data_IF_833692526168
#
_entry.id   IF_833692526168
#
_cell.length_a   1.000
_cell.length_b   1.000
_cell.length_c   1.000
_cell.angle_alpha   90.00
_cell.angle_beta   90.00
_cell.angle_gamma   90.00
#
_symmetry.space_group_name_H-M   'P 1'
#
loop_
_entity.id
_entity.type
_entity.pdbx_description
1 polymer ?
#
# COMPACT_ATOMS: atom_id res chain seq x y z
N UNK A 1 -21.35 4.56 9.55
CA UNK A 1 -20.02 4.56 9.87
C UNK A 1 -19.56 4.55 11.90
N UNK A 2 -19.98 5.05 12.29
CA UNK A 2 -20.29 4.64 13.77
C UNK A 2 -20.08 3.43 14.35
N UNK A 3 -20.75 2.26 13.59
CA UNK A 3 -21.04 0.93 13.43
C UNK A 3 -19.10 -0.19 13.56
N UNK A 4 -18.22 1.00 13.08
CA UNK A 4 -16.96 0.21 13.01
C UNK A 4 -15.91 0.96 14.08
N UNK A 5 -15.92 1.32 14.97
CA UNK A 5 -15.23 2.11 15.80
C UNK A 5 -14.08 2.44 15.33
N UNK A 6 -13.87 3.11 13.50
CA UNK A 6 -12.76 3.13 13.00
C UNK A 6 -12.46 4.67 13.49
N UNK A 7 -11.57 4.56 14.38
CA UNK A 7 -10.80 5.72 14.72
C UNK A 7 -9.38 6.61 13.89
N UNK A 8 -10.07 6.37 12.87
CA UNK A 8 -9.44 6.86 12.31
C UNK A 8 -9.45 8.26 11.54
N UNK A 9 -9.01 9.46 12.08
CA UNK A 9 -9.39 10.62 11.96
C UNK A 9 -9.89 11.37 10.70
N UNK A 10 -9.14 10.60 9.72
CA UNK A 10 -9.10 11.31 8.31
C UNK A 10 -10.60 11.18 7.80
N UNK A 11 -11.46 10.17 7.95
CA UNK A 11 -12.66 10.43 7.87
C UNK A 11 -13.79 11.94 7.85
N UNK A 12 -12.83 12.38 8.60
CA UNK A 12 -13.46 13.67 8.91
C UNK A 12 -13.27 15.00 7.72
N UNK A 13 -14.31 15.62 7.52
CA UNK A 13 -14.15 16.41 6.33
C UNK A 13 -13.19 17.32 6.42
N UNK A 14 -12.84 18.29 7.58
CA UNK A 14 -12.00 19.35 8.24
C UNK A 14 -10.62 18.54 8.36
N UNK A 15 -10.11 16.97 8.35
CA UNK A 15 -8.72 16.43 8.49
C UNK A 15 -8.27 16.15 6.58
N UNK A 16 -9.77 16.08 6.13
CA UNK A 16 -9.14 16.17 4.37
C UNK A 16 -9.00 17.10 3.36
N UNK A 17 -9.43 18.31 4.31
CA UNK A 17 -9.21 20.08 3.77
C UNK A 17 -8.20 20.70 4.23
N UNK A 18 -7.39 20.12 5.52
CA UNK A 18 -6.27 20.41 6.20
C UNK A 18 -5.11 20.14 5.61
N UNK A 19 -5.11 18.81 5.28
CA UNK A 19 -4.59 18.06 4.19
C UNK A 19 -4.41 18.27 3.10
N UNK A 20 -5.35 18.47 2.51
CA UNK A 20 -5.65 19.44 1.31
C UNK A 20 -4.48 20.74 0.67
N UNK A 21 -5.00 21.54 1.81
CA UNK A 21 -4.00 22.99 1.69
C UNK A 21 -2.47 22.45 2.22
N UNK A 22 -2.28 21.49 3.49
CA UNK A 22 -0.85 21.33 3.41
C UNK A 22 -0.14 20.85 2.84
N UNK A 23 -0.58 20.13 1.90
CA UNK A 23 0.44 19.57 1.03
C UNK A 23 0.51 20.81 -0.08
N UNK A 24 2.43 20.25 -0.06
CA UNK A 24 3.10 21.17 -1.22
C UNK A 24 2.53 21.15 -2.88
N UNK A 25 2.38 22.57 -3.32
CA UNK A 25 2.07 22.83 -4.89
C UNK A 25 2.49 21.92 -5.33
N UNK A 26 2.52 20.57 -5.87
CA UNK A 26 3.02 19.56 -6.97
C UNK A 26 2.89 18.46 -6.54
N UNK A 27 2.51 17.59 -5.40
CA UNK A 27 2.23 16.40 -5.35
C UNK A 27 0.58 16.37 -6.08
N UNK A 28 0.29 15.29 -6.79
CA UNK A 28 -0.75 14.87 -7.45
C UNK A 28 -1.00 13.43 -7.02
N UNK A 29 -2.91 13.77 -6.15
CA UNK A 29 -3.27 13.05 -5.29
C UNK A 29 -4.12 12.33 -6.27
N UNK A 30 -4.47 10.89 -5.87
CA UNK A 30 -5.61 10.16 -6.59
C UNK A 30 -6.32 9.62 -5.31
N UNK A 31 -7.80 9.53 -5.10
CA UNK A 31 -8.82 8.98 -4.14
C UNK A 31 -9.51 7.69 -4.79
N UNK A 32 -9.15 7.12 -5.08
CA UNK A 32 -10.47 5.50 -5.09
C UNK A 32 -11.28 5.00 -4.47
N UNK A 33 -12.48 5.04 -4.73
CA UNK A 33 -13.53 4.44 -4.39
C UNK A 33 -13.85 3.19 -5.12
N UNK A 34 -14.60 2.41 -3.89
CA UNK A 34 -14.38 0.66 -4.23
C UNK A 34 -16.07 0.89 -4.15
N UNK A 35 -17.12 0.48 -4.97
CA UNK A 35 -18.37 0.30 -5.01
C UNK A 35 -18.99 -0.91 -5.30
N UNK A 36 -19.82 -1.19 -4.22
CA UNK A 36 -20.67 -2.48 -4.35
C UNK A 36 -22.09 -1.94 -3.79
N UNK A 37 -22.96 -3.00 -4.91
CA UNK A 37 -24.01 -2.54 -4.90
C UNK A 37 -25.03 -0.81 -4.73
N UNK A 38 -24.09 -0.49 -5.32
CA UNK A 38 -24.61 1.37 -5.53
C UNK A 38 -23.80 1.56 -4.27
N UNK A 39 -23.34 1.42 -3.42
CA UNK A 39 -22.84 1.35 -2.12
C UNK A 39 -21.86 1.49 -2.09
N UNK A 40 -20.34 2.50 -1.30
CA UNK A 40 -18.91 2.44 -1.48
C UNK A 40 -18.98 2.56 -0.33
N UNK A 41 -17.98 0.73 -0.39
CA UNK A 41 -17.20 0.38 1.04
C UNK A 41 -16.12 0.56 1.05
N UNK A 42 -15.44 1.12 -0.09
CA UNK A 42 -13.90 1.47 0.84
C UNK A 42 -13.07 2.57 0.14
N UNK A 43 -12.09 3.13 0.56
CA UNK A 43 -11.76 4.57 -0.27
C UNK A 43 -9.74 4.05 0.30
N UNK A 44 -8.73 4.40 -1.46
CA UNK A 44 -7.95 4.04 -1.35
C UNK A 44 -7.20 5.18 -1.78
N UNK A 45 -6.63 6.09 -1.22
CA UNK A 45 -5.65 7.34 -1.28
C UNK A 45 -4.15 7.19 -1.38
N UNK A 46 -3.94 7.55 -2.51
CA UNK A 46 -2.85 7.69 -3.25
C UNK A 46 -1.72 8.72 -3.42
N UNK A 47 -0.71 9.07 -3.28
CA UNK A 47 0.21 9.96 -3.83
C UNK A 47 0.59 9.25 -5.07
N UNK A 48 0.54 9.90 -6.19
CA UNK A 48 1.29 9.52 -7.76
C UNK A 48 2.33 10.39 -8.12
N UNK A 49 3.20 9.46 -8.10
CA UNK A 49 4.00 10.30 -8.99
C UNK A 49 4.19 10.11 -10.78
N UNK A 50 4.69 10.71 -11.88
CA UNK A 50 4.87 9.95 -12.70
C UNK A 50 6.48 10.45 -13.30
N UNK A 51 7.33 9.29 -13.79
CA UNK A 51 8.62 9.49 -13.42
C UNK A 51 8.71 8.38 -15.11
N UNK A 52 9.46 9.23 -15.73
CA UNK A 52 9.81 8.44 -17.26
C UNK A 52 8.67 7.78 -17.45
N UNK A 53 7.26 8.00 -17.56
CA UNK A 53 6.11 7.58 -18.36
C UNK A 53 5.56 6.66 -17.03
N UNK A 54 6.38 6.07 -16.13
CA UNK A 54 5.88 5.19 -15.59
C UNK A 54 5.10 5.71 -14.33
N UNK A 55 3.88 5.27 -14.03
CA UNK A 55 3.43 6.04 -12.93
C UNK A 55 3.75 5.25 -11.43
N UNK A 56 3.50 6.07 -10.39
CA UNK A 56 3.98 5.10 -9.31
C UNK A 56 3.34 5.64 -7.94
N UNK A 57 2.87 4.82 -7.54
CA UNK A 57 1.78 4.85 -6.52
C UNK A 57 2.29 4.68 -5.04
N UNK A 58 2.18 5.48 -4.21
CA UNK A 58 2.92 5.56 -2.86
C UNK A 58 1.56 5.71 -2.09
N UNK A 59 1.20 5.19 -0.71
CA UNK A 59 0.59 5.60 0.02
C UNK A 59 0.56 6.81 0.39
N UNK A 60 -0.46 8.11 0.42
CA UNK A 60 -0.73 9.08 1.11
C UNK A 60 0.19 9.71 1.94
N UNK A 61 0.86 10.87 2.22
CA UNK A 61 1.41 11.28 3.09
C UNK A 61 0.73 12.49 3.32
N UNK A 62 0.42 13.14 4.69
CA UNK A 62 0.30 14.08 5.44
C UNK A 62 1.40 15.25 5.97
N UNK A 63 2.36 14.12 6.53
CA UNK A 63 3.61 14.64 7.41
C UNK A 63 4.63 13.38 7.12
N UNK A 64 5.66 14.44 7.98
CA UNK A 64 6.80 13.81 7.97
C UNK A 64 6.78 12.29 8.38
N UNK A 65 5.77 12.15 9.13
CA UNK A 65 5.50 10.68 9.77
C UNK A 65 4.52 9.71 9.57
N UNK A 66 3.57 10.76 9.07
CA UNK A 66 1.79 10.22 9.14
C UNK A 66 1.76 10.27 7.56
N UNK A 67 1.22 8.56 7.59
CA UNK A 67 0.51 8.10 6.12
C UNK A 67 -0.77 7.51 6.47
N UNK A 68 -1.88 8.16 5.43
CA UNK A 68 -2.77 7.35 5.28
C UNK A 68 -3.13 5.87 4.65
N UNK A 69 -4.02 5.01 5.61
CA UNK A 69 -4.57 3.45 5.47
C UNK A 69 -5.20 3.77 4.50
N UNK A 70 -5.56 2.16 3.95
CA UNK A 70 -6.88 1.97 3.22
C UNK A 70 -8.00 2.60 4.60
N UNK A 71 -9.27 3.11 3.55
CA UNK A 71 -10.48 2.94 4.29
C UNK A 71 -11.18 1.76 4.57
N UNK A 72 -11.40 0.59 4.83
CA UNK A 72 -11.87 0.06 4.83
C UNK A 72 -12.41 -1.19 5.51
N UNK A 73 -14.08 -1.29 5.66
CA UNK A 73 -14.43 -2.60 6.63
C UNK A 73 -13.71 -4.10 6.50
N UNK A 74 -12.70 -4.58 7.55
CA UNK A 74 -12.03 -5.71 8.02
C UNK A 74 -13.11 -6.78 6.83
N UNK A 75 -13.96 -6.85 6.98
CA UNK A 75 -14.77 -7.72 6.46
C UNK A 75 -14.70 -7.93 4.56
N UNK A 76 -14.33 -6.45 4.07
CA UNK A 76 -14.38 -6.16 2.93
C UNK A 76 -12.51 -6.26 2.22
N UNK A 77 -11.58 -5.82 3.32
CA UNK A 77 -10.17 -5.71 2.57
C UNK A 77 -10.08 -6.46 1.85
N UNK A 78 -9.80 -7.63 1.83
CA UNK A 78 -9.23 -8.35 1.24
C UNK A 78 -9.87 -8.42 0.03
N UNK A 79 -11.19 -8.84 -0.48
CA UNK A 79 -11.75 -8.46 -2.11
C UNK A 79 -11.49 -7.06 -2.77
N UNK A 80 -11.66 -5.60 -1.79
CA UNK A 80 -11.66 -4.53 -2.44
C UNK A 80 -9.96 -4.43 -2.68
N UNK A 81 -9.51 -4.70 -1.77
CA UNK A 81 -7.78 -4.92 -2.19
C UNK A 81 -7.66 -5.47 -3.50
N UNK A 82 -7.78 -6.87 -3.86
CA UNK A 82 -8.19 -7.11 -5.12
C UNK A 82 -8.58 -6.62 -6.21
N UNK A 83 -9.71 -5.90 -6.01
CA UNK A 83 -10.64 -5.46 -7.24
C UNK A 83 -9.48 -4.07 -7.45
N UNK A 84 -9.09 -3.36 -6.59
CA UNK A 84 -8.70 -2.25 -7.20
C UNK A 84 -7.71 -2.18 -7.57
N UNK A 85 -6.28 -2.82 -7.02
CA UNK A 85 -5.12 -3.23 -7.83
C UNK A 85 -5.25 -3.99 -9.42
N UNK A 86 -6.10 -4.91 -9.25
CA UNK A 86 -6.44 -5.39 -10.71
C UNK A 86 -6.72 -4.53 -11.57
N UNK A 87 -7.81 -3.61 -11.56
CA UNK A 87 -8.49 -2.35 -11.55
C UNK A 87 -7.49 -1.37 -12.39
N UNK A 88 -6.61 -0.31 -11.06
CA UNK A 88 -5.43 -0.09 -11.70
C UNK A 88 -4.33 -0.14 -12.91
N UNK A 89 -3.98 -2.11 -12.63
CA UNK A 89 -3.83 -2.40 -13.40
C UNK A 89 -3.42 -3.26 -14.68
N UNK A 90 -5.12 -3.06 -14.70
CA UNK A 90 -5.52 -3.40 -16.30
C UNK A 90 -5.76 -2.28 -16.98
N UNK A 91 -5.77 -1.30 -16.15
CA UNK A 91 -5.65 0.33 -16.79
C UNK A 91 -4.79 0.98 -17.53
N UNK A 92 -4.02 0.91 -16.75
CA UNK A 92 -2.33 1.67 -16.69
C UNK A 92 -1.51 0.34 -16.97
N UNK A 93 -0.71 0.99 -18.30
CA UNK A 93 0.08 -0.41 -18.81
C UNK A 93 2.00 0.11 -17.78
N UNK A 94 1.87 0.92 -17.73
CA UNK A 94 3.17 1.32 -16.32
C UNK A 94 3.14 1.85 -15.60
N UNK A 95 2.96 1.01 -14.32
CA UNK A 95 2.73 1.08 -12.81
C UNK A 95 3.91 0.56 -11.86
N UNK A 96 3.94 0.99 -10.86
CA UNK A 96 4.88 1.02 -10.17
C UNK A 96 4.03 0.78 -8.41
N UNK A 97 4.21 -0.37 -7.67
CA UNK A 97 3.73 1.05 -6.35
C UNK A 97 4.36 0.61 -5.24
N UNK A 98 4.95 1.34 -4.81
CA UNK A 98 5.89 1.72 -3.39
C UNK A 98 5.19 1.80 -2.01
N UNK A 99 4.48 1.10 -1.59
CA UNK A 99 3.81 1.36 -0.54
C UNK A 99 4.35 0.50 1.13
N UNK A 100 4.70 1.41 2.05
CA UNK A 100 5.46 1.91 3.06
C UNK A 100 4.58 1.36 4.03
N UNK A 101 5.30 0.30 4.73
CA UNK A 101 4.84 -0.67 5.96
C UNK A 101 5.45 0.61 7.22
N UNK A 102 3.62 0.36 7.88
CA UNK A 102 4.00 1.43 9.01
C UNK A 102 3.55 0.79 10.38
N UNK A 103 4.43 1.22 11.53
CA UNK A 103 4.41 0.67 12.68
C UNK A 103 3.32 0.15 13.16
N UNK A 104 2.39 0.45 13.41
CA UNK A 104 1.19 0.18 13.83
C UNK A 104 -0.36 -0.32 12.64
N UNK A 105 0.67 -0.47 11.40
CA UNK A 105 -0.36 -1.66 10.39
C UNK A 105 0.18 -2.95 9.91
N UNK A 106 0.37 -3.79 10.50
CA UNK A 106 0.86 -5.06 10.37
C UNK A 106 -0.68 -5.66 9.49
N UNK A 107 -1.70 -5.21 9.70
CA UNK A 107 -3.02 -6.20 8.97
C UNK A 107 -2.97 -5.51 7.32
N UNK A 108 -3.25 -4.57 7.09
CA UNK A 108 -3.08 -4.04 5.61
C UNK A 108 -1.79 -4.71 4.75
N UNK A 109 -0.77 -4.33 5.49
CA UNK A 109 0.42 -4.67 4.85
C UNK A 109 0.64 -6.46 4.91
N UNK A 110 0.09 -7.15 5.39
CA UNK A 110 0.08 -8.52 5.30
C UNK A 110 -1.88 -8.89 4.15
N UNK A 111 -2.85 -8.47 4.18
CA UNK A 111 -3.41 -8.04 3.02
C UNK A 111 -3.19 -7.93 1.72
N UNK A 112 -2.00 -7.24 1.56
CA UNK A 112 -1.61 -6.57 0.70
C UNK A 112 -0.15 -7.23 -0.02
N UNK A 113 0.14 -8.31 0.95
CA UNK A 113 1.54 -9.94 0.76
C UNK A 113 -0.12 -10.68 0.38
N UNK A 114 -0.63 -11.19 1.11
CA UNK A 114 -1.75 -12.26 0.43
C UNK A 114 -2.16 -11.94 -0.80
N UNK A 115 -2.89 -10.45 -2.06
CA UNK A 115 -2.85 -10.61 -2.51
C UNK A 115 -1.93 -10.72 -3.83
N UNK A 116 -0.53 -10.55 -3.31
CA UNK A 116 0.68 -10.72 -4.42
C UNK A 116 0.74 -12.19 -4.69
N UNK A 117 0.47 -13.22 -3.59
CA UNK A 117 0.59 -14.27 -3.61
C UNK A 117 -0.29 -14.91 -4.56
N UNK A 118 -1.70 -14.39 -4.44
CA UNK A 118 -2.65 -14.87 -5.11
C UNK A 118 -2.68 -14.77 -6.41
N UNK A 119 -1.93 -13.23 -6.93
CA UNK A 119 -1.74 -13.18 -8.61
C UNK A 119 -0.19 -13.74 -8.65
N UNK A 120 0.44 -14.43 -8.16
CA UNK A 120 1.46 -14.75 -8.46
C UNK A 120 2.49 -14.25 -8.90
N UNK A 121 2.73 -13.05 -8.25
CA UNK A 121 3.76 -11.91 -8.27
C UNK A 121 4.89 -12.30 -7.84
N UNK A 122 5.99 -12.83 -8.54
CA UNK A 122 7.10 -13.94 -7.89
C UNK A 122 7.68 -12.89 -6.74
N UNK A 123 7.59 -14.09 -5.84
CA UNK A 123 8.71 -13.54 -4.51
C UNK A 123 9.78 -12.79 -5.41
N UNK A 124 10.75 -12.86 -6.12
CA UNK A 124 11.69 -12.00 -6.70
C UNK A 124 11.49 -10.86 -7.66
N UNK A 125 9.62 -10.64 -7.72
CA UNK A 125 9.22 -9.80 -7.91
C UNK A 125 8.80 -8.37 -6.87
N UNK A 126 9.28 -8.98 -5.80
CA UNK A 126 9.17 -8.09 -4.69
C UNK A 126 10.58 -8.03 -4.02
N UNK A 127 10.60 -6.75 -2.63
CA UNK A 127 12.10 -6.70 -2.30
C UNK A 127 12.71 -7.88 -1.40
N UNK A 128 13.55 -7.75 -0.64
CA UNK A 128 14.55 -9.11 -0.24
C UNK A 128 13.89 -8.85 1.41
N UNK A 129 13.33 -8.05 1.97
CA UNK A 129 12.80 -7.61 3.15
C UNK A 129 11.67 -8.59 3.32
N UNK A 130 10.87 -8.40 2.08
CA UNK A 130 9.29 -8.99 1.88
C UNK A 130 9.41 -10.32 1.79
N UNK A 131 10.27 -11.33 1.00
CA UNK A 131 10.73 -12.55 0.89
C UNK A 131 10.85 -13.18 2.31
N UNK A 132 11.26 -12.40 3.39
CA UNK A 132 11.54 -13.51 4.48
C UNK A 132 9.93 -13.17 5.47
N UNK A 133 9.12 -12.02 5.07
CA UNK A 133 7.59 -12.58 5.36
C UNK A 133 7.17 -13.31 4.70
N UNK A 134 7.23 -13.27 3.31
CA UNK A 134 6.44 -14.40 2.85
C UNK A 134 6.71 -16.01 3.34
N UNK A 135 8.40 -16.40 3.33
CA UNK A 135 8.85 -16.88 3.48
C UNK A 135 7.90 -17.96 5.15
N UNK A 136 7.61 -17.03 5.84
CA UNK A 136 6.89 -16.71 7.17
C UNK A 136 5.25 -16.88 7.26
N UNK A 137 4.88 -16.60 6.33
CA UNK A 137 3.36 -16.45 5.91
C UNK A 137 2.60 -17.59 6.20
N UNK A 138 3.20 -18.64 5.74
CA UNK A 138 1.90 -19.97 5.95
C UNK A 138 2.35 -20.35 7.48
N UNK A 139 2.87 -20.39 8.37
CA UNK A 139 2.86 -20.35 9.80
C UNK A 139 2.01 -19.58 10.74
N UNK A 140 1.57 -18.41 9.73
CA UNK A 140 0.88 -16.88 10.80
C UNK A 140 -0.89 -17.65 10.36
N UNK A 141 -1.46 -18.69 10.02
CA UNK A 141 -2.57 -19.12 9.87
C UNK A 141 -3.54 -19.55 11.30
N UNK A 142 -2.42 -19.47 12.50
CA UNK A 142 -3.71 -19.61 13.58
C UNK A 142 -4.39 -18.60 14.26
N UNK A 143 -6.10 -19.08 14.20
CA UNK A 143 -6.30 -17.72 14.76
C UNK A 143 -6.35 -17.72 15.97
N UNK A 144 -5.43 -16.35 16.60
CA UNK A 144 -5.57 -16.38 17.80
C UNK A 144 -5.04 -14.71 17.17
N UNK A 145 -6.33 -14.28 17.98
CA UNK A 145 -6.39 -12.62 18.16
C UNK A 145 -5.29 -12.31 19.14
N UNK A 146 -4.20 -11.18 18.38
CA UNK A 146 -3.20 -10.29 19.37
C UNK A 146 -1.55 -10.87 18.93
N UNK A 147 -1.93 -11.49 17.70
CA UNK A 147 0.04 -10.99 17.46
C UNK A 147 0.02 -9.40 16.97
N UNK A 148 0.96 -9.01 18.14
CA UNK A 148 1.34 -7.63 17.43
C UNK A 148 2.89 -8.11 16.38
N UNK A 149 2.64 -7.91 15.27
CA UNK A 149 4.16 -8.06 14.52
C UNK A 149 4.67 -7.29 15.06
N UNK A 150 6.11 -7.96 15.37
CA UNK A 150 6.91 -7.82 16.42
C UNK A 150 7.56 -6.08 16.06
N UNK A 151 7.99 -5.02 16.84
CA UNK A 151 8.59 -3.84 16.82
C UNK A 151 9.65 -3.97 15.71
N UNK A 152 10.55 -4.97 15.26
CA UNK A 152 11.70 -4.81 14.45
C UNK A 152 11.70 -4.94 13.58
N UNK A 153 9.94 -4.54 12.58
CA UNK A 153 10.11 -4.42 10.95
C UNK A 153 10.09 -2.75 10.51
N UNK A 154 10.66 -1.92 11.33
CA UNK A 154 10.65 -0.61 11.31
C UNK A 154 11.07 -0.49 9.99
N UNK A 155 10.03 0.36 8.78
CA UNK A 155 10.88 0.61 7.50
C UNK A 155 11.14 -0.46 6.32
N UNK A 156 9.75 -1.17 6.25
CA UNK A 156 9.24 -2.15 4.85
C UNK A 156 8.83 -1.80 3.94
N UNK A 157 9.00 -1.23 2.89
CA UNK A 157 8.26 -1.17 1.96
C UNK A 157 8.06 -2.08 0.71
N UNK A 158 6.54 -2.41 0.64
CA UNK A 158 6.30 -3.01 -0.52
C UNK A 158 6.33 -2.64 -1.92
N UNK A 159 7.49 -2.91 -2.61
CA UNK A 159 7.80 -2.37 -3.87
C UNK A 159 7.22 -3.59 -4.77
N UNK A 160 6.19 -3.58 -5.63
CA UNK A 160 5.41 -4.23 -7.15
C UNK A 160 4.95 -3.54 -7.86
N UNK A 161 5.31 -3.95 -9.12
CA UNK A 161 4.92 -3.85 -10.74
C UNK A 161 4.10 -4.35 -11.76
N UNK A 162 3.33 -3.74 -12.76
CA UNK A 162 3.28 -4.44 -14.03
C UNK A 162 4.67 -4.89 -14.27
N UNK A 163 4.25 -6.15 -15.27
CA UNK A 163 5.31 -7.04 -16.15
C UNK A 163 5.86 -6.34 -17.31
N UNK A 164 5.75 -4.55 -17.11
CA UNK A 164 6.51 -4.13 -18.80
C UNK A 164 7.80 -4.11 -18.21
N UNK A 165 8.49 -3.77 -19.19
CA UNK A 165 9.95 -3.54 -19.14
C UNK A 165 10.40 -1.99 -18.40
N UNK A 166 9.58 -0.98 -18.56
CA UNK A 166 9.89 0.26 -18.30
C UNK A 166 9.43 0.12 -16.50
N UNK A 167 8.41 -0.62 -15.82
CA UNK A 167 8.04 -0.66 -14.67
C UNK A 167 9.28 -1.80 -13.89
N UNK A 168 9.58 -2.73 -14.45
CA UNK A 168 10.36 -3.67 -14.11
C UNK A 168 11.70 -3.28 -13.64
N UNK A 169 12.12 -1.91 -14.77
CA UNK A 169 13.50 -1.57 -14.12
C UNK A 169 13.35 -0.67 -13.22
N UNK A 170 12.16 0.60 -13.40
CA UNK A 170 12.27 1.32 -12.46
C UNK A 170 11.99 0.80 -10.74
N UNK A 171 10.80 -0.22 -10.69
CA UNK A 171 10.93 -1.35 -9.54
C UNK A 171 12.57 -1.72 -9.11
N UNK A 172 13.09 -2.34 -9.97
CA UNK A 172 14.64 -2.63 -9.58
C UNK A 172 15.68 -1.61 -9.30
N UNK A 173 15.82 -0.48 -9.91
CA UNK A 173 16.46 0.58 -9.29
C UNK A 173 16.08 1.47 -8.30
N UNK A 174 14.56 1.26 -7.93
CA UNK A 174 13.90 1.63 -6.41
C UNK A 174 14.66 0.58 -5.70
N UNK A 175 14.73 -0.74 -5.81
CA UNK A 175 15.04 -1.51 -4.90
C UNK A 175 16.59 -1.44 -4.42
N UNK A 176 17.42 -1.06 -5.20
CA UNK A 176 18.72 -0.80 -5.53
C UNK A 176 18.93 0.50 -4.55
N UNK A 177 18.51 1.15 -4.30
CA UNK A 177 18.15 2.89 -4.02
C UNK A 177 18.00 2.45 -2.69
N UNK A 178 16.76 1.73 -1.99
CA UNK A 178 16.56 1.24 -0.71
C UNK A 178 17.59 0.51 -0.23
N UNK A 179 18.34 -0.35 -0.51
CA UNK A 179 19.61 -1.47 -0.38
C UNK A 179 20.58 -0.49 0.35
N UNK A 180 20.68 0.48 -0.81
CA UNK A 180 21.84 1.86 -0.47
C UNK A 180 21.97 2.37 0.91
N UNK A 181 20.43 3.37 0.55
CA UNK A 181 20.05 3.94 1.82
C UNK A 181 20.13 2.88 3.12
N UNK A 182 19.68 1.93 3.43
CA UNK A 182 19.50 0.59 4.51
C UNK A 182 20.68 0.70 5.06
N UNK A 183 21.69 0.56 3.94
CA UNK A 183 23.62 0.58 4.07
C UNK A 183 24.00 1.50 5.07
N UNK A 184 23.49 3.11 5.17
CA UNK A 184 24.29 4.04 5.74
C UNK A 184 23.44 4.71 6.87
N UNK A 185 22.01 3.70 7.38
CA UNK A 185 21.50 4.54 8.63
C UNK A 185 21.85 3.43 9.47
#
# INVERSE_FOLDING_TARGET
>A
MEENENTNPFLEYEYVYNWWTSLEVGKKVEIHAVKDNNRVIAFFPFEVKKTGGVHVFFFLTLFENQVMDLIVKKSDASRTIMFLFDSIINERKQIVFQLNELKERGKTFLKLSEYLVARNIKVKDVNKKLKKIYDELPNLETPGDNQSFSNKHDGISLIFSTTTVRSLLYRNFLWVKEVYFSRKS
#
